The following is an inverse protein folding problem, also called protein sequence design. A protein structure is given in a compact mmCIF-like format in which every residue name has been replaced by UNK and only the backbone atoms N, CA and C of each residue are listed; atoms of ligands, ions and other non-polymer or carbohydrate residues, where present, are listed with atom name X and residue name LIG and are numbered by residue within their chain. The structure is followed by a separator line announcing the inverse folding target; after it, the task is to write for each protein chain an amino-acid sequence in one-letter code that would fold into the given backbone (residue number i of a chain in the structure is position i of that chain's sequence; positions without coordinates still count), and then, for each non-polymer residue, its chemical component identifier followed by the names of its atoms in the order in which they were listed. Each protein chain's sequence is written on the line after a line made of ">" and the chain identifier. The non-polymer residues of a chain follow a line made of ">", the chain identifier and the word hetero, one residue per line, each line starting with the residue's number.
data_IF_511758964355
#
_entry.id   IF_511758964355
#
_cell.length_a   1.000
_cell.length_b   1.000
_cell.length_c   1.000
_cell.angle_alpha   90.00
_cell.angle_beta   90.00
_cell.angle_gamma   90.00
#
_symmetry.space_group_name_H-M   'P 1'
#
loop_
_entity.id
_entity.type
_entity.pdbx_description
1 polymer ?
#
# COMPACT_ATOMS: atom_id res chain seq x y z
N UNK A 1 10.88 -15.20 -18.20
CA UNK A 1 11.60 -15.12 -16.58
C UNK A 1 12.58 -13.84 -16.46
N UNK A 2 13.13 -13.50 -15.45
CA UNK A 2 14.08 -13.00 -15.35
C UNK A 2 14.99 -14.19 -14.84
N UNK A 3 15.93 -13.71 -14.85
CA UNK A 3 17.98 -13.90 -14.94
C UNK A 3 17.93 -13.65 -13.53
N UNK A 4 19.21 -14.16 -12.80
CA UNK A 4 20.04 -13.87 -11.52
C UNK A 4 20.02 -12.10 -11.56
N UNK A 5 21.03 -12.08 -12.63
CA UNK A 5 21.88 -11.38 -13.10
C UNK A 5 21.02 -9.76 -13.35
N UNK A 6 19.99 -9.88 -13.37
CA UNK A 6 18.95 -9.19 -13.96
C UNK A 6 18.05 -8.80 -12.73
N UNK A 7 17.81 -9.93 -12.12
CA UNK A 7 17.07 -9.49 -10.84
C UNK A 7 18.09 -8.73 -9.58
N UNK A 8 19.32 -9.06 -9.30
CA UNK A 8 20.46 -8.20 -8.85
C UNK A 8 20.05 -6.21 -9.29
N UNK A 9 20.42 -6.68 -10.76
CA UNK A 9 20.41 -4.95 -10.71
C UNK A 9 18.69 -4.41 -10.76
N UNK A 10 17.40 -4.70 -10.75
CA UNK A 10 16.50 -4.19 -10.09
C UNK A 10 16.43 -4.21 -8.24
N UNK A 11 17.25 -4.98 -7.80
CA UNK A 11 17.65 -4.82 -6.33
C UNK A 11 18.30 -3.55 -6.52
N UNK A 12 19.13 -3.55 -6.55
CA UNK A 12 19.86 -2.18 -6.20
C UNK A 12 19.67 -0.85 -6.76
N UNK A 13 18.38 -1.05 -8.38
CA UNK A 13 17.88 0.08 -8.32
C UNK A 13 16.64 0.65 -7.66
N UNK A 14 16.08 0.02 -6.72
CA UNK A 14 15.05 -0.28 -6.21
C UNK A 14 15.21 0.14 -5.02
N UNK A 15 16.63 -0.18 -4.21
CA UNK A 15 17.16 0.20 -3.01
C UNK A 15 17.76 1.71 -2.82
N UNK A 16 17.70 1.84 -4.55
CA UNK A 16 18.09 3.66 -4.54
C UNK A 16 17.32 4.61 -4.70
N UNK A 17 16.06 3.66 -4.43
CA UNK A 17 15.32 4.93 -4.40
C UNK A 17 14.65 5.53 -3.14
N UNK A 18 15.26 4.76 -1.61
CA UNK A 18 14.69 4.95 -0.62
C UNK A 18 14.66 6.65 -0.47
N UNK A 19 15.07 7.82 -1.01
CA UNK A 19 14.37 9.05 -0.66
C UNK A 19 14.03 9.76 -1.31
N UNK A 20 13.15 9.07 -2.41
CA UNK A 20 12.59 9.24 -4.09
C UNK A 20 10.98 9.42 -3.64
N UNK A 21 10.28 10.36 -4.68
CA UNK A 21 8.89 10.37 -4.91
C UNK A 21 8.39 9.48 -5.58
N UNK A 22 7.88 8.34 -5.11
CA UNK A 22 8.10 7.02 -6.04
C UNK A 22 6.34 6.38 -5.72
N UNK A 23 5.61 7.96 -6.41
CA UNK A 23 3.73 7.76 -5.95
C UNK A 23 3.15 7.36 -7.33
N UNK A 24 3.15 6.85 -8.27
CA UNK A 24 3.02 6.45 -9.74
C UNK A 24 4.14 5.52 -10.26
N UNK A 25 3.44 4.26 -11.28
CA UNK A 25 3.66 3.53 -11.97
C UNK A 25 4.82 4.12 -12.35
N UNK A 26 4.57 6.03 -13.65
CA UNK A 26 5.24 6.24 -13.66
C UNK A 26 6.91 6.90 -13.61
N UNK A 27 6.49 7.18 -12.27
CA UNK A 27 7.94 7.81 -11.50
C UNK A 27 8.72 5.99 -11.47
N UNK A 28 8.54 5.64 -11.01
CA UNK A 28 9.09 3.42 -11.37
C UNK A 28 9.66 3.62 -12.60
N UNK A 29 8.77 3.52 -13.39
CA UNK A 29 9.16 3.73 -14.87
C UNK A 29 10.21 4.53 -15.49
N UNK A 30 10.63 5.83 -14.57
CA UNK A 30 11.75 6.46 -14.79
C UNK A 30 12.99 6.37 -14.39
N UNK A 31 12.69 5.25 -12.89
CA UNK A 31 13.54 5.07 -11.93
C UNK A 31 14.30 3.57 -12.73
N UNK A 32 13.86 2.65 -13.32
CA UNK A 32 14.00 1.53 -13.56
C UNK A 32 14.50 1.50 -15.43
N UNK A 33 14.45 3.00 -15.74
CA UNK A 33 14.67 3.16 -17.11
C UNK A 33 16.24 3.04 -17.13
N UNK A 34 16.41 1.60 -18.21
CA UNK A 34 17.79 1.42 -18.56
C UNK A 34 18.24 0.11 -18.21
N UNK A 35 17.26 -0.10 -17.22
CA UNK A 35 18.11 -1.58 -15.53
C UNK A 35 17.98 -2.84 -16.64
N UNK A 36 18.32 -3.64 -16.75
CA UNK A 36 18.23 -5.42 -17.62
C UNK A 36 16.94 -5.81 -16.27
N UNK A 37 16.47 -6.63 -17.17
CA UNK A 37 14.93 -7.31 -16.91
C UNK A 37 14.37 -5.94 -16.43
N UNK A 38 14.25 -4.80 -16.32
CA UNK A 38 12.97 -3.99 -15.79
C UNK A 38 11.65 -4.56 -16.49
N UNK A 39 11.85 -4.41 -17.66
CA UNK A 39 10.38 -4.17 -18.22
C UNK A 39 9.01 -5.52 -17.82
N UNK A 40 10.12 -6.47 -17.62
CA UNK A 40 9.17 -7.35 -16.48
C UNK A 40 8.87 -6.99 -15.09
N UNK A 41 9.41 -6.50 -14.72
CA UNK A 41 9.09 -6.16 -13.25
C UNK A 41 8.02 -4.70 -13.44
N UNK A 42 7.83 -4.33 -14.24
CA UNK A 42 7.25 -2.83 -14.74
C UNK A 42 6.23 -3.32 -15.57
N UNK A 43 6.09 -4.33 -15.92
CA UNK A 43 4.92 -5.02 -16.38
C UNK A 43 3.73 -5.60 -15.80
N UNK A 44 4.72 -5.44 -14.62
CA UNK A 44 3.67 -6.50 -13.46
C UNK A 44 3.48 -5.16 -12.49
N UNK A 45 4.38 -4.42 -12.24
CA UNK A 45 3.75 -2.98 -11.03
C UNK A 45 2.91 -2.56 -12.35
N UNK A 46 2.95 -2.00 -13.40
CA UNK A 46 1.87 -1.48 -14.20
C UNK A 46 0.54 -2.23 -13.95
N UNK A 47 0.26 -3.17 -13.69
CA UNK A 47 -0.86 -3.91 -13.50
C UNK A 47 -1.24 -4.00 -11.72
N UNK A 48 -0.62 -4.05 -10.78
CA UNK A 48 -1.12 -2.96 -9.60
C UNK A 48 -1.11 -2.05 -9.60
N UNK A 49 -0.84 -0.99 -10.23
CA UNK A 49 -1.00 0.14 -9.89
C UNK A 49 -2.32 0.50 -10.24
N UNK A 50 -3.25 0.55 -9.26
CA UNK A 50 -4.88 0.91 -9.74
C UNK A 50 -5.07 2.49 -9.73
N UNK A 51 -6.10 3.11 -10.65
CA UNK A 51 -6.19 4.07 -10.88
C UNK A 51 -6.68 4.98 -9.50
N UNK A 52 -6.57 6.08 -9.56
CA UNK A 52 -6.57 6.92 -8.19
C UNK A 52 -7.32 8.45 -8.19
N UNK A 53 -9.13 8.54 -8.42
CA UNK A 53 -9.68 9.05 -8.73
C UNK A 53 -10.30 9.89 -7.15
N UNK A 54 -10.31 10.87 -6.70
CA UNK A 54 -10.87 11.32 -6.12
C UNK A 54 -12.49 11.44 -6.33
N UNK A 55 -13.63 10.48 -5.47
CA UNK A 55 -14.82 10.98 -6.13
C UNK A 55 -15.57 12.21 -6.54
N UNK A 56 -15.25 12.76 -5.47
CA UNK A 56 -16.06 14.55 -5.03
C UNK A 56 -14.60 15.47 -4.40
N UNK A 57 -14.93 16.38 -4.49
CA UNK A 57 -14.35 17.79 -4.22
C UNK A 57 -13.82 17.98 -2.56
N UNK A 58 -14.78 16.86 -1.60
CA UNK A 58 -14.54 16.54 0.05
C UNK A 58 -13.58 15.57 -0.44
N UNK A 59 -13.33 14.33 -0.84
CA UNK A 59 -12.00 13.63 -1.04
C UNK A 59 -11.19 14.07 -1.34
N UNK A 60 -11.05 15.22 -2.25
CA UNK A 60 -10.05 16.04 -3.13
C UNK A 60 -9.32 16.41 -2.08
N UNK A 61 -10.18 17.34 -1.17
CA UNK A 61 -9.29 18.03 -0.18
C UNK A 61 -8.96 17.36 1.17
N UNK A 62 -9.77 16.17 1.57
CA UNK A 62 -9.24 15.08 2.28
C UNK A 62 -7.42 14.45 1.53
N UNK A 63 -7.49 14.53 0.40
CA UNK A 63 -5.79 14.18 0.23
C UNK A 63 -4.76 15.24 0.58
N UNK A 64 -5.25 16.34 0.65
CA UNK A 64 -3.90 17.77 1.30
C UNK A 64 -4.19 17.70 2.73
N UNK A 65 -5.25 17.16 3.26
CA UNK A 65 -4.78 17.01 4.55
C UNK A 65 -4.19 15.89 4.77
N UNK A 66 -4.50 15.02 4.40
CA UNK A 66 -3.72 13.68 4.89
C UNK A 66 -2.14 13.75 4.71
N UNK A 67 -2.01 14.49 3.47
CA UNK A 67 -0.90 14.47 2.92
C UNK A 67 0.55 15.83 3.66
N UNK A 68 -0.62 16.77 4.29
CA UNK A 68 0.25 17.88 5.13
C UNK A 68 0.09 17.37 6.88
N UNK A 69 -0.30 16.15 6.73
CA UNK A 69 -0.33 15.67 8.26
C UNK A 69 0.77 15.05 8.08
N UNK A 70 0.96 13.73 7.21
CA UNK A 70 2.28 13.03 6.97
C UNK A 70 3.46 13.54 6.79
N UNK A 71 3.66 15.20 6.23
CA UNK A 71 4.52 15.77 5.92
C UNK A 71 5.85 15.94 6.89
N UNK A 72 5.04 16.43 8.06
CA UNK A 72 6.00 16.72 9.40
C UNK A 72 7.07 15.96 9.68
N UNK A 73 7.14 14.43 9.36
CA UNK A 73 8.02 13.96 9.64
C UNK A 73 8.57 12.48 8.74
N UNK A 74 9.86 11.89 8.94
CA UNK A 74 10.73 11.29 8.05
C UNK A 74 10.00 10.47 7.84
N UNK A 75 10.31 9.52 6.55
CA UNK A 75 9.43 8.54 6.17
C UNK A 75 7.80 8.78 5.46
N UNK A 76 7.55 9.84 5.44
CA UNK A 76 6.51 10.50 4.83
C UNK A 76 6.19 10.16 3.06
N UNK A 77 7.10 9.85 2.60
CA UNK A 77 6.86 9.65 1.01
C UNK A 77 6.54 8.12 1.10
N UNK A 78 7.04 7.51 1.82
CA UNK A 78 7.34 5.77 2.07
C UNK A 78 5.43 5.35 2.23
N UNK A 79 5.04 6.28 3.41
CA UNK A 79 3.70 5.93 3.77
C UNK A 79 2.72 6.63 3.30
N UNK A 80 3.45 7.98 2.32
CA UNK A 80 2.03 8.31 1.27
C UNK A 80 2.18 7.65 -0.06
N UNK A 81 3.25 6.41 -0.66
CA UNK A 81 2.86 5.93 -1.42
C UNK A 81 2.23 4.73 -1.61
N UNK A 82 2.71 4.66 0.08
CA UNK A 82 1.56 2.98 0.11
C UNK A 82 -0.06 3.47 0.23
N UNK A 83 0.00 4.70 1.14
CA UNK A 83 -1.83 5.18 1.04
C UNK A 83 -2.74 4.95 -0.24
N UNK A 84 -1.52 5.70 -1.11
CA UNK A 84 -1.89 5.95 -2.80
C UNK A 84 -2.96 4.46 -3.13
N UNK A 85 -1.31 3.30 -3.22
CA UNK A 85 -1.57 2.19 -4.00
C UNK A 85 -3.07 1.44 -2.93
N UNK A 86 -3.21 1.50 -1.42
CA UNK A 86 -4.03 1.37 -0.72
C UNK A 86 -5.80 1.62 -1.13
N UNK A 87 -5.90 3.36 -1.32
CA UNK A 87 -6.91 4.08 -1.93
C UNK A 87 -7.41 3.78 -3.47
N UNK A 88 -6.28 3.11 -4.74
CA UNK A 88 -6.26 2.88 -5.45
C UNK A 88 -7.00 1.13 -5.64
N UNK A 89 -6.52 0.86 -4.66
CA UNK A 89 -7.26 -0.67 -4.74
C UNK A 89 -8.97 -1.17 -3.91
N UNK A 90 -8.77 -0.07 -2.99
CA UNK A 90 -10.01 0.31 -1.95
C UNK A 90 -10.65 0.45 -3.41
N UNK A 91 -11.11 1.26 -4.28
CA UNK A 91 -11.48 2.36 -5.38
C UNK A 91 -11.96 0.73 -5.91
N UNK A 92 -10.91 0.38 -6.59
CA UNK A 92 -11.40 -0.66 -7.83
C UNK A 92 -12.53 -2.18 -6.96
N UNK A 93 -12.14 -2.38 -5.81
CA UNK A 93 -13.24 -3.10 -5.24
C UNK A 93 -14.25 -2.56 -4.46
N UNK A 94 -14.62 -1.34 -4.67
CA UNK A 94 -15.67 -0.47 -4.09
C UNK A 94 -17.33 -0.94 -4.25
N UNK A 95 -17.29 -1.40 -5.38
CA UNK A 95 -18.58 -1.82 -6.46
C UNK A 95 -19.05 -3.20 -5.94
N UNK A 96 -17.78 -4.01 -6.00
CA UNK A 96 -18.11 -5.32 -5.47
C UNK A 96 -18.42 -5.42 -4.02
N UNK A 97 -17.84 -4.95 -3.18
CA UNK A 97 -17.99 -4.61 -1.31
C UNK A 97 -19.08 -3.71 -1.44
N UNK A 98 -20.08 -3.85 -2.23
CA UNK A 98 -21.47 -2.70 -1.86
C UNK A 98 -20.90 -1.55 -0.82
N UNK A 99 -20.07 -0.89 -1.10
CA UNK A 99 -19.02 -0.10 -0.49
C UNK A 99 -19.39 1.64 -1.42
N UNK A 100 -19.88 2.60 -1.03
CA UNK A 100 -19.81 3.75 -1.95
C UNK A 100 -18.37 4.60 -1.83
N UNK A 101 -18.16 5.26 -3.44
CA UNK A 101 -16.60 4.76 -3.72
C UNK A 101 -15.67 6.21 -2.60
N UNK A 102 -16.85 7.28 -2.14
CA UNK A 102 -16.19 7.87 -1.40
C UNK A 102 -15.61 7.41 -0.05
N UNK A 103 -16.35 6.19 0.71
CA UNK A 103 -15.74 5.57 1.96
C UNK A 103 -14.67 4.87 1.80
N UNK A 104 -14.67 4.11 -0.15
CA UNK A 104 -13.77 2.96 0.18
C UNK A 104 -12.16 4.17 -0.24
N UNK A 105 -12.58 5.45 -0.92
CA UNK A 105 -11.19 6.32 -0.67
C UNK A 105 -10.99 6.64 0.22
N UNK A 106 -11.98 7.49 1.67
CA UNK A 106 -11.74 7.67 2.60
C UNK A 106 -10.69 6.54 3.56
N UNK A 107 -11.24 5.24 3.41
CA UNK A 107 -10.44 4.37 4.57
C UNK A 107 -9.38 4.21 3.33
N UNK A 108 -8.82 4.09 2.25
CA UNK A 108 -7.39 3.70 2.03
C UNK A 108 -6.56 5.29 2.51
N UNK A 109 -7.61 6.35 2.47
CA UNK A 109 -6.33 7.48 2.35
C UNK A 109 -6.14 7.55 4.44
N UNK A 110 -7.02 7.78 4.92
CA UNK A 110 -6.67 7.63 6.24
C UNK A 110 -6.34 6.31 7.29
N UNK A 111 -6.50 5.08 6.50
CA UNK A 111 -5.78 3.92 7.73
C UNK A 111 -4.46 4.08 7.97
N UNK A 112 -3.36 4.64 7.65
CA UNK A 112 -1.98 4.45 7.98
C UNK A 112 -1.71 6.00 8.68
N UNK A 113 -3.00 7.52 8.20
CA UNK A 113 -2.20 8.26 8.24
C UNK A 113 -1.83 8.54 9.81
N UNK A 114 -1.70 8.04 10.74
CA UNK A 114 -0.92 7.74 12.40
C UNK A 114 0.04 7.38 12.45
N UNK A 115 0.84 6.81 11.24
CA UNK A 115 1.71 5.73 11.72
C UNK A 115 2.96 6.35 11.98
N UNK A 116 3.05 7.75 11.69
CA UNK A 116 4.59 8.35 12.17
C UNK A 116 4.04 9.39 13.40
N UNK A 117 2.99 9.07 14.22
CA UNK A 117 2.74 9.56 15.27
C UNK A 117 2.57 8.49 16.21
N UNK A 118 2.90 7.14 16.42
CA UNK A 118 2.75 6.03 17.25
C UNK A 118 3.75 6.41 18.15
N UNK A 119 5.30 6.31 17.80
CA UNK A 119 6.32 7.07 18.28
C UNK A 119 6.37 8.31 19.37
N UNK A 120 5.18 9.08 19.35
CA UNK A 120 4.94 10.78 19.77
C UNK A 120 3.86 10.65 20.70
N UNK A 121 2.55 9.99 20.64
CA UNK A 121 1.57 10.10 20.96
C UNK A 121 1.70 8.95 22.10
N UNK A 122 2.06 8.06 21.85
CA UNK A 122 1.73 6.70 22.73
C UNK A 122 0.20 5.66 22.58
N UNK A 123 -0.48 6.36 21.65
CA UNK A 123 -1.37 5.87 20.85
C UNK A 123 -1.27 5.11 19.71
N UNK A 124 -1.68 3.99 19.21
CA UNK A 124 -1.33 3.30 17.85
C UNK A 124 -1.65 3.93 17.48
N UNK A 125 -1.14 3.37 16.00
CA UNK A 125 -1.71 4.23 15.02
C UNK A 125 -2.62 4.56 14.21
N UNK A 126 -3.38 3.17 14.21
CA UNK A 126 -4.93 2.33 13.91
C UNK A 126 -5.70 3.79 15.07
N UNK A 127 -5.66 3.96 16.33
CA UNK A 127 -6.21 4.89 17.20
C UNK A 127 -5.91 6.26 16.82
N UNK A 128 -4.68 6.89 16.24
CA UNK A 128 -5.03 8.22 16.24
C UNK A 128 -5.34 8.52 14.21
N UNK A 129 -5.03 7.58 13.67
CA UNK A 129 -6.07 7.45 12.39
C UNK A 129 -7.43 7.68 12.77
N UNK A 130 -7.81 6.84 13.64
CA UNK A 130 -9.62 6.56 13.80
C UNK A 130 -9.81 8.18 13.79
N UNK A 131 -9.00 8.83 15.17
CA UNK A 131 -9.11 9.82 15.63
C UNK A 131 -9.19 11.25 14.80
N UNK A 132 -8.25 11.25 13.47
CA UNK A 132 -7.94 12.11 12.64
C UNK A 132 -8.98 11.83 11.49
N UNK A 133 -9.28 11.25 11.33
CA UNK A 133 -10.47 10.71 10.22
C UNK A 133 -11.89 11.40 11.02
N UNK A 134 -12.16 10.96 12.62
CA UNK A 134 -13.82 11.27 13.33
C UNK A 134 -13.76 13.02 13.06
N UNK A 135 -12.39 13.57 13.64
CA UNK A 135 -12.42 14.98 13.65
C UNK A 135 -12.20 15.92 12.07
N UNK A 136 -12.08 15.32 10.95
CA UNK A 136 -12.28 15.86 9.55
C UNK A 136 -13.87 15.56 8.94
N UNK A 137 -14.20 14.15 9.32
CA UNK A 137 -15.08 13.80 8.70
C UNK A 137 -16.43 13.99 9.27
N UNK A 138 -16.73 14.84 10.14
CA UNK A 138 -17.70 15.18 11.34
C UNK A 138 -18.72 15.92 10.88
N UNK A 139 -18.32 16.91 9.94
CA UNK A 139 -18.32 18.65 9.47
C UNK A 139 -19.84 17.78 8.13
N UNK A 140 -19.26 16.67 7.79
CA UNK A 140 -19.84 16.30 6.20
C UNK A 140 -20.54 14.98 6.40
N UNK A 141 -19.88 14.13 7.10
CA UNK A 141 -20.70 13.24 6.79
C UNK A 141 -21.18 12.75 8.43
N UNK A 142 -22.77 11.72 8.40
CA UNK A 142 -23.73 11.23 9.26
C UNK A 142 -22.68 10.59 10.45
N UNK A 143 -23.28 10.68 11.60
CA UNK A 143 -22.67 10.46 12.49
C UNK A 143 -22.26 9.11 12.59
N UNK A 144 -23.25 8.31 11.75
CA UNK A 144 -22.99 6.77 11.93
C UNK A 144 -21.99 6.46 11.04
N UNK A 145 -21.86 7.19 10.19
CA UNK A 145 -21.03 6.78 8.97
C UNK A 145 -19.10 7.00 9.61
N UNK A 146 -19.26 8.23 10.11
CA UNK A 146 -18.04 8.59 10.94
C UNK A 146 -17.55 7.70 11.76
N UNK A 147 -18.42 7.34 12.66
CA UNK A 147 -18.13 6.10 13.36
C UNK A 147 -17.62 4.54 12.56
N UNK A 148 -18.67 4.63 11.94
CA UNK A 148 -17.73 3.09 10.93
C UNK A 148 -16.72 3.56 10.62
N UNK A 149 -16.71 4.27 9.88
CA UNK A 149 -14.94 4.61 9.05
C UNK A 149 -14.08 4.66 10.15
N UNK A 150 -14.28 5.28 11.29
CA UNK A 150 -13.52 5.24 12.57
C UNK A 150 -12.86 3.73 13.55
N UNK A 151 -14.18 3.22 13.47
CA UNK A 151 -14.34 1.24 13.54
C UNK A 151 -13.54 0.65 12.93
N UNK A 152 -13.60 0.95 11.45
CA UNK A 152 -12.62 0.24 10.56
C UNK A 152 -11.13 0.56 10.40
N UNK A 153 -10.67 1.64 10.59
CA UNK A 153 -9.85 2.22 11.02
C UNK A 153 -9.10 1.59 11.97
N UNK A 154 -9.11 1.89 13.59
CA UNK A 154 -8.83 1.63 14.57
C UNK A 154 -9.17 -0.14 14.60
N UNK A 155 -9.61 -0.96 13.79
CA UNK A 155 -9.80 -2.15 13.40
C UNK A 155 -10.76 -2.47 14.27
N UNK A 156 -10.79 -1.87 15.17
CA UNK A 156 -12.75 -2.01 16.59
C UNK A 156 -13.93 -3.00 15.34
N UNK A 157 -14.20 -2.53 14.32
CA UNK A 157 -14.73 -2.92 13.43
C UNK A 157 -14.92 -4.92 13.08
N UNK A 158 -16.21 -5.41 12.95
CA UNK A 158 -16.14 -6.79 12.72
C UNK A 158 -15.54 -7.20 11.40
N UNK A 159 -14.99 -8.01 11.54
CA UNK A 159 -14.49 -8.77 10.73
C UNK A 159 -15.06 -9.32 9.44
N UNK A 160 -16.03 -9.37 9.73
CA UNK A 160 -17.02 -9.53 8.70
C UNK A 160 -17.72 -8.41 7.69
N UNK A 161 -17.31 -7.47 8.09
CA UNK A 161 -18.13 -6.28 7.69
C UNK A 161 -17.48 -5.81 5.98
N UNK A 162 -18.13 -5.52 5.21
CA UNK A 162 -17.60 -4.83 3.96
C UNK A 162 -16.39 -3.79 3.99
N UNK A 163 -16.53 -2.90 4.85
CA UNK A 163 -15.57 -1.88 5.24
C UNK A 163 -14.31 -2.12 5.56
N UNK A 164 -14.26 -3.42 6.41
CA UNK A 164 -13.25 -3.99 7.51
C UNK A 164 -12.51 -5.04 6.17
N UNK A 165 -12.97 -5.99 5.21
CA UNK A 165 -12.53 -6.69 4.30
C UNK A 165 -12.55 -6.02 3.42
N UNK A 166 -12.96 -5.06 3.21
CA UNK A 166 -11.97 -3.99 1.66
C UNK A 166 -10.90 -3.44 1.91
N UNK A 167 -10.67 -3.11 3.20
CA UNK A 167 -9.75 -2.20 4.05
C UNK A 167 -8.53 -3.30 3.78
N UNK A 168 -8.77 -4.55 4.38
CA UNK A 168 -7.97 -5.52 4.64
C UNK A 168 -7.37 -5.83 3.10
N UNK A 169 -8.81 -6.27 2.24
CA UNK A 169 -7.86 -6.93 1.23
C UNK A 169 -7.00 -5.76 0.74
N UNK A 170 -7.35 -4.39 0.32
CA UNK A 170 -6.25 -3.45 -0.42
C UNK A 170 -5.13 -3.58 0.27
N UNK A 171 -5.16 -3.09 1.89
CA UNK A 171 -3.87 -3.31 2.19
C UNK A 171 -3.14 -4.23 1.71
N UNK A 172 -3.38 -5.94 1.88
CA UNK A 172 -2.78 -6.67 1.86
C UNK A 172 -2.07 -6.94 -0.03
N UNK A 173 -2.95 -6.57 -0.54
CA UNK A 173 -2.70 -6.57 -2.17
C UNK A 173 -1.31 -6.16 -2.33
N UNK A 174 -1.18 -4.66 -1.19
CA UNK A 174 0.52 -4.24 -1.42
C UNK A 174 1.56 -4.73 -0.81
N UNK A 175 1.63 -5.83 -0.32
CA UNK A 175 2.40 -6.79 0.64
C UNK A 175 3.20 -7.63 -0.47
N UNK A 176 2.95 -7.74 -1.38
CA UNK A 176 2.84 -9.04 -1.94
C UNK A 176 3.04 -8.25 -3.82
N UNK A 177 3.53 -8.77 -4.80
CA UNK A 177 3.95 -8.84 -5.66
C UNK A 177 4.98 -7.34 -6.32
N UNK A 178 4.96 -7.43 -7.65
CA UNK A 178 6.20 -6.05 -7.40
C UNK A 178 6.34 -4.91 -6.62
N UNK A 179 4.79 -4.26 -6.24
CA UNK A 179 4.55 -3.25 -5.10
C UNK A 179 5.79 -3.32 -3.59
N UNK A 180 5.20 -4.95 -3.52
CA UNK A 180 5.49 -5.53 -2.38
C UNK A 180 7.13 -5.51 -1.95
N UNK A 181 7.76 -5.82 -3.41
CA UNK A 181 9.29 -5.75 -3.46
C UNK A 181 9.66 -4.60 -3.59
N UNK A 182 9.17 -3.70 -4.52
CA UNK A 182 9.63 -2.52 -4.14
C UNK A 182 9.49 -1.36 -3.19
N UNK A 183 8.09 -2.07 -2.50
CA UNK A 183 7.91 -0.67 -1.17
C UNK A 183 8.62 -1.18 0.01
N UNK A 184 9.54 -2.38 -0.08
CA UNK A 184 10.21 -3.06 0.92
C UNK A 184 11.89 -2.16 0.83
N UNK A 185 11.92 -2.41 -0.42
CA UNK A 185 13.45 -2.29 -0.52
C UNK A 185 13.90 -0.76 -0.98
N UNK A 186 12.40 0.03 -1.47
CA UNK A 186 13.24 1.51 -1.26
C UNK A 186 12.71 2.07 -0.47
N UNK A 187 13.22 1.62 0.77
CA UNK A 187 12.99 2.44 2.37
C UNK A 187 14.41 2.53 2.85
N UNK A 188 14.90 3.40 3.90
CA UNK A 188 16.17 3.70 4.22
C UNK A 188 16.50 2.33 5.12
N UNK A 189 15.84 1.54 5.40
CA UNK A 189 16.27 0.64 6.19
C UNK A 189 16.32 -1.35 4.97
N UNK A 190 15.69 -0.76 4.05
CA UNK A 190 15.38 -2.04 2.96
C UNK A 190 16.53 -1.72 2.06
N UNK A 191 17.13 -0.72 1.90
CA UNK A 191 18.17 -0.41 0.96
C UNK A 191 19.51 -0.42 1.42
N UNK A 192 19.71 -0.54 2.82
CA UNK A 192 20.70 -1.11 3.95
C UNK A 192 20.70 -2.70 3.82
N UNK A 193 19.69 -2.90 4.38
CA UNK A 193 19.12 -4.82 4.44
C UNK A 193 18.34 -5.22 3.92
N UNK A 194 18.80 -5.44 2.38
CA UNK A 194 18.18 -6.12 1.38
C UNK A 194 17.84 -7.82 1.75
N UNK A 195 18.66 -8.45 2.10
CA UNK A 195 18.19 -9.55 2.60
C UNK A 195 16.76 -9.75 3.74
N UNK A 196 16.88 -8.93 4.75
CA UNK A 196 16.26 -8.84 5.79
C UNK A 196 14.73 -8.09 4.85
N UNK A 197 14.58 -7.25 3.98
CA UNK A 197 13.57 -6.69 2.93
C UNK A 197 12.98 -7.73 2.51
N UNK A 198 13.65 -8.48 1.42
CA UNK A 198 13.62 -9.91 0.80
C UNK A 198 12.94 -10.96 1.80
N UNK A 199 13.32 -11.02 3.11
CA UNK A 199 12.64 -11.96 3.87
C UNK A 199 11.27 -11.62 4.75
N UNK A 200 11.06 -10.18 4.58
CA UNK A 200 9.71 -9.66 5.42
C UNK A 200 8.87 -9.97 4.03
N UNK A 201 9.35 -10.00 2.74
CA UNK A 201 8.08 -10.06 1.31
C UNK A 201 7.87 -11.88 1.62
N UNK A 202 9.26 -12.72 1.55
CA UNK A 202 8.96 -14.07 1.58
C UNK A 202 7.80 -14.20 2.90
N UNK A 203 7.72 -13.63 4.15
CA UNK A 203 6.64 -13.80 5.10
C UNK A 203 5.21 -13.38 5.01
N UNK A 204 5.59 -12.45 4.02
CA UNK A 204 4.27 -11.57 3.66
C UNK A 204 3.33 -12.80 2.60
N UNK A 205 4.07 -13.35 1.74
CA UNK A 205 3.81 -14.16 1.33
C UNK A 205 3.31 -15.91 1.69
N UNK A 206 3.82 -16.35 2.71
CA UNK A 206 3.83 -17.62 3.45
C UNK A 206 2.57 -16.68 4.16
N UNK A 207 2.32 -16.02 4.98
CA UNK A 207 1.23 -15.79 5.77
C UNK A 207 0.18 -14.92 5.09
N UNK A 208 0.03 -15.17 3.43
CA UNK A 208 -1.18 -14.02 2.91
C UNK A 208 -2.20 -14.72 2.98
N UNK A 209 -3.30 -13.67 3.57
CA UNK A 209 -4.62 -14.07 3.92
C UNK A 209 -5.58 -14.47 2.87
N UNK A 210 -6.38 -15.63 2.86
CA UNK A 210 -7.37 -15.67 2.04
C UNK A 210 -7.58 -14.33 1.52
N UNK A 211 -8.58 -13.67 0.22
CA UNK A 211 -9.11 -12.58 -0.08
C UNK A 211 -10.37 -12.87 -0.23
N UNK A 212 -11.03 -11.63 -0.10
CA UNK A 212 -12.93 -11.47 0.05
C UNK A 212 -13.51 -11.23 -1.33
N UNK A 213 -12.54 -10.33 -2.36
CA UNK A 213 -13.46 -9.48 -3.62
C UNK A 213 -12.71 -10.56 -4.62
N UNK A 214 -13.55 -10.47 -6.04
CA UNK A 214 -13.18 -11.60 -7.09
C UNK A 214 -11.49 -10.45 -7.86
N UNK A 215 -12.25 -9.50 -7.52
CA UNK A 215 -11.08 -9.07 -8.18
C UNK A 215 -9.36 -8.38 -7.11
N UNK A 216 -9.57 -8.65 -5.84
CA UNK A 216 -8.53 -8.51 -5.30
C UNK A 216 -8.14 -10.47 -4.91
N UNK A 217 -8.88 -11.64 -5.19
CA UNK A 217 -8.50 -13.03 -5.45
C UNK A 217 -7.57 -12.96 -7.01
N UNK A 218 -8.11 -12.53 -7.96
CA UNK A 218 -7.34 -12.45 -9.11
C UNK A 218 -5.81 -11.50 -8.83
N UNK A 219 -5.99 -10.70 -8.70
CA UNK A 219 -4.86 -9.67 -8.24
C UNK A 219 -4.07 -10.36 -7.31
N UNK A 220 -4.50 -10.96 -6.19
CA UNK A 220 -3.38 -11.70 -5.14
C UNK A 220 -2.77 -12.85 -6.31
N UNK A 221 -3.51 -13.58 -6.68
CA UNK A 221 -2.75 -14.66 -7.64
C UNK A 221 -1.60 -14.21 -8.80
N UNK A 222 -1.65 -13.42 -9.15
CA UNK A 222 -1.09 -12.54 -9.84
C UNK A 222 0.18 -12.31 -9.06
N UNK A 223 0.31 -11.48 -8.24
CA UNK A 223 1.47 -10.86 -7.68
C UNK A 223 1.79 -12.06 -6.50
N UNK A 224 1.07 -12.79 -6.17
CA UNK A 224 1.74 -13.90 -5.44
C UNK A 224 2.99 -15.20 -6.27
N UNK A 225 2.04 -15.33 -7.57
CA UNK A 225 3.14 -15.91 -8.63
C UNK A 225 4.15 -15.02 -8.78
N UNK A 226 3.95 -13.92 -9.56
CA UNK A 226 5.39 -13.03 -9.57
C UNK A 226 6.18 -12.87 -8.12
N UNK A 227 6.00 -12.82 -6.96
CA UNK A 227 6.47 -12.67 -5.36
C UNK A 227 7.00 -14.11 -5.54
N UNK A 228 6.88 -15.34 -6.23
CA UNK A 228 7.34 -16.20 -5.62
C UNK A 228 8.87 -16.65 -6.80
N UNK A 229 8.20 -16.59 -7.99
CA UNK A 229 9.53 -16.16 -9.16
C UNK A 229 10.42 -15.64 -8.91
N UNK A 230 10.19 -14.29 -8.68
CA UNK A 230 11.20 -13.41 -8.29
C UNK A 230 11.92 -13.35 -6.43
N UNK A 231 11.50 -13.60 -5.89
CA UNK A 231 12.23 -14.70 -4.23
C UNK A 231 12.81 -15.88 -4.89
N UNK A 232 12.82 -16.55 -5.18
CA UNK A 232 13.28 -17.85 -6.13
C UNK A 232 14.38 -17.58 -6.78
N UNK A 233 14.62 -16.39 -7.61
CA UNK A 233 16.09 -16.07 -8.83
C UNK A 233 17.37 -15.27 -7.78
N UNK A 234 16.46 -15.15 -6.52
CA UNK A 234 17.96 -14.56 -5.35
C UNK A 234 17.66 -15.38 -3.87
N UNK A 235 17.02 -16.58 -3.85
CA UNK A 235 16.85 -17.24 -2.96
C UNK A 235 18.42 -17.84 -2.12
N UNK A 236 19.36 -18.04 -2.67
CA UNK A 236 20.53 -17.53 -2.19
C UNK A 236 21.21 -16.12 -1.20
N UNK A 237 20.61 -15.15 -1.57
CA UNK A 237 20.72 -13.74 -0.43
C UNK A 237 20.04 -13.76 0.55
N UNK A 238 18.40 -14.72 0.72
CA UNK A 238 17.91 -14.40 1.63
C UNK A 238 17.79 -15.76 2.93
N UNK A 239 18.88 -16.25 2.51
CA UNK A 239 19.44 -17.32 3.43
C UNK A 239 20.60 -16.49 4.58
#
# INVERSE_FOLDING_TARGET
>A
MLVQSEVKQIITALAAGADQRLFSAADWDSRLSGVPGSRVFMRQLRQEWQPIAPPDDFCRKMVDVVREHLHKHNGAAHIWAHTLRVTGNALQMASEADVEPQFAFLLGLFHDVGKLDEGIEGETHEEIGARIATEVLSATYSKSMVKLTAAVISKQASAVNPFTRLLHDADKLDKIGATGIARRLSTEYGSRHVSTALRRVRAELENFRPMNYTFSKEMAEQKKDFTYTFLNAVSQWIE
#
